data_IF_193738015786
#
_entry.id   IF_193738015786
#
_cell.length_a   1.000
_cell.length_b   1.000
_cell.length_c   1.000
_cell.angle_alpha   90.00
_cell.angle_beta   90.00
_cell.angle_gamma   90.00
#
_symmetry.space_group_name_H-M   'P 1'
#
loop_
_entity.id
_entity.type
_entity.pdbx_description
1 polymer ?
#
# COMPACT_ATOMS: atom_id res chain seq x y z
N UNK A 1 -22.57 -14.64 39.94
CA UNK A 1 -20.93 -14.87 39.61
C UNK A 1 -20.35 -13.82 38.74
N UNK A 2 -19.64 -12.62 38.81
CA UNK A 2 -19.11 -11.38 38.04
C UNK A 2 -17.84 -11.93 37.70
N UNK A 3 -17.60 -11.87 36.88
CA UNK A 3 -16.01 -11.38 37.29
C UNK A 3 -15.16 -12.28 36.25
N UNK A 4 -15.30 -12.19 34.62
CA UNK A 4 -14.39 -12.71 33.93
C UNK A 4 -13.61 -11.52 33.33
N UNK A 5 -12.22 -11.19 34.25
CA UNK A 5 -11.75 -10.57 33.85
C UNK A 5 -10.63 -10.52 32.28
N UNK A 6 -11.33 -10.08 31.65
CA UNK A 6 -10.52 -9.86 30.03
C UNK A 6 -8.88 -9.82 30.52
N UNK A 7 -7.82 -10.53 30.49
CA UNK A 7 -7.19 -9.90 30.46
C UNK A 7 -6.53 -8.94 29.17
N UNK A 8 -6.06 -7.39 29.46
CA UNK A 8 -5.34 -6.89 28.62
C UNK A 8 -4.03 -7.50 27.45
N UNK A 9 -4.94 -8.24 26.41
CA UNK A 9 -4.13 -8.53 25.66
C UNK A 9 -3.13 -7.51 25.15
N UNK A 10 -2.05 -7.34 25.64
CA UNK A 10 -0.99 -6.05 24.99
C UNK A 10 -0.72 -6.78 23.91
N UNK A 11 -1.21 -5.59 22.74
CA UNK A 11 -0.35 -6.16 21.47
C UNK A 11 0.73 -6.45 21.48
N UNK A 12 0.30 -7.30 20.38
CA UNK A 12 1.76 -8.30 20.20
C UNK A 12 3.21 -7.02 19.64
N UNK A 13 3.82 -6.91 20.25
CA UNK A 13 4.99 -5.61 20.39
C UNK A 13 6.08 -6.19 19.02
N UNK A 14 6.06 -7.25 18.71
CA UNK A 14 7.17 -8.59 17.56
C UNK A 14 7.58 -7.18 16.66
N UNK A 15 6.51 -6.95 15.84
CA UNK A 15 7.06 -6.25 14.65
C UNK A 15 7.46 -5.15 15.17
N UNK A 16 6.92 -3.88 15.69
CA UNK A 16 7.65 -2.65 15.98
C UNK A 16 9.16 -3.01 16.57
N UNK A 17 9.45 -3.40 17.99
CA UNK A 17 10.71 -4.25 18.15
C UNK A 17 11.90 -4.39 17.15
N UNK A 18 11.12 -5.55 16.17
CA UNK A 18 11.98 -5.83 15.06
C UNK A 18 12.04 -4.60 14.08
N UNK A 19 11.64 -4.40 13.81
CA UNK A 19 11.85 -2.63 12.86
C UNK A 19 12.43 -1.77 13.61
N UNK A 20 12.31 -1.47 15.23
CA UNK A 20 13.18 -0.57 15.61
C UNK A 20 14.83 -0.98 16.21
N UNK A 21 14.52 -2.48 16.14
CA UNK A 21 15.94 -3.44 16.67
C UNK A 21 16.94 -3.06 15.18
N UNK A 22 16.60 -2.89 14.36
CA UNK A 22 17.24 -2.22 12.92
C UNK A 22 17.26 -0.78 12.46
N UNK A 23 16.62 0.08 13.15
CA UNK A 23 16.89 1.92 13.60
C UNK A 23 16.21 2.04 12.64
N UNK A 24 14.72 1.33 11.81
CA UNK A 24 13.62 1.61 11.44
C UNK A 24 12.71 2.01 12.29
N UNK A 25 11.32 3.20 11.02
CA UNK A 25 10.30 3.53 11.84
C UNK A 25 8.91 2.91 10.91
N UNK A 26 8.15 2.79 11.87
CA UNK A 26 6.82 1.85 10.90
C UNK A 26 5.75 2.17 12.15
N UNK A 27 4.64 2.27 10.78
CA UNK A 27 2.91 3.21 11.06
C UNK A 27 2.52 1.99 11.06
N UNK A 28 0.88 1.98 11.66
CA UNK A 28 -0.03 1.17 11.51
C UNK A 28 -1.30 1.87 10.59
N UNK A 29 -1.52 1.44 9.42
CA UNK A 29 -2.27 1.40 8.57
C UNK A 29 -3.92 1.21 9.39
N UNK A 30 -4.33 1.89 10.04
CA UNK A 30 -6.03 2.04 10.25
C UNK A 30 -7.09 1.78 8.90
N UNK A 31 -7.51 0.78 8.75
CA UNK A 31 -8.33 0.66 7.53
C UNK A 31 -9.78 -0.37 7.54
N UNK A 32 -10.55 0.84 7.38
CA UNK A 32 -12.46 0.08 7.26
C UNK A 32 -12.75 -0.16 5.75
N UNK A 33 -13.13 -1.27 5.79
CA UNK A 33 -12.97 -1.42 4.07
C UNK A 33 -14.56 -1.20 3.65
N UNK A 34 -15.64 -0.83 4.67
CA UNK A 34 -16.60 -0.13 4.04
C UNK A 34 -17.59 -1.08 3.57
N UNK A 35 -17.89 -1.04 1.90
CA UNK A 35 -18.52 -1.61 1.20
C UNK A 35 -18.05 -2.59 0.61
N UNK A 36 -16.88 -2.63 0.62
CA UNK A 36 -16.13 -3.79 0.06
C UNK A 36 -16.08 -5.13 0.82
N UNK A 37 -15.89 -4.87 2.33
CA UNK A 37 -16.01 -5.83 3.00
C UNK A 37 -16.57 -7.19 2.93
N UNK A 38 -16.06 -8.35 2.44
CA UNK A 38 -16.61 -10.01 2.20
C UNK A 38 -17.44 -10.45 3.01
N UNK A 39 -18.42 -9.66 4.03
CA UNK A 39 -19.02 -10.40 4.77
C UNK A 39 -20.09 -9.58 4.89
N UNK A 40 -21.26 -10.28 5.71
CA UNK A 40 -22.22 -10.36 5.86
C UNK A 40 -23.34 -9.01 6.01
N UNK A 41 -22.44 -8.60 7.67
CA UNK A 41 -22.08 -7.29 7.92
C UNK A 41 -21.43 -6.31 7.72
N UNK A 42 -21.13 -6.04 6.47
CA UNK A 42 -20.76 -4.68 5.99
C UNK A 42 -21.21 -3.22 6.08
N UNK A 43 -21.10 -2.10 6.04
CA UNK A 43 -21.67 -0.98 6.43
C UNK A 43 -20.84 0.10 5.39
N UNK A 44 -21.82 0.96 5.07
CA UNK A 44 -21.27 2.58 3.79
C UNK A 44 -22.50 3.53 4.58
N UNK A 45 -21.65 4.37 3.70
CA UNK A 45 -22.72 6.12 3.53
C UNK A 45 -24.05 5.76 3.46
N UNK A 46 -24.68 4.55 2.49
CA UNK A 46 -25.54 5.03 2.11
C UNK A 46 -25.53 3.10 1.63
N UNK A 47 -27.45 2.54 1.62
CA UNK A 47 -27.21 1.43 1.09
C UNK A 47 -27.06 1.17 -0.35
N UNK A 48 -25.99 0.67 -0.92
CA UNK A 48 -25.91 1.09 -2.15
C UNK A 48 -24.76 -0.15 -2.52
N UNK A 49 -24.88 -0.82 -3.14
CA UNK A 49 -24.13 -2.38 -3.37
C UNK A 49 -22.79 -1.87 -4.36
N UNK A 50 -21.84 -2.36 -3.99
CA UNK A 50 -20.46 -1.90 -5.14
C UNK A 50 -20.48 -3.34 -6.34
N UNK A 51 -20.33 -2.44 -7.25
CA UNK A 51 -20.35 -3.39 -8.33
C UNK A 51 -19.24 -5.11 -8.11
N UNK A 52 -18.58 -4.88 -7.51
CA UNK A 52 -17.59 -5.89 -7.23
C UNK A 52 -17.71 -6.61 -5.89
N UNK A 53 -18.98 -6.29 -5.21
CA UNK A 53 -19.48 -7.51 -4.06
C UNK A 53 -20.74 -7.93 -4.28
N UNK A 54 -20.81 -8.87 -3.60
CA UNK A 54 -22.59 -9.67 -3.52
C UNK A 54 -23.09 -8.98 -2.72
N UNK A 55 -22.40 -8.71 -1.60
CA UNK A 55 -23.36 -7.86 0.03
C UNK A 55 -23.83 -6.64 -0.48
N UNK A 56 -25.33 -6.19 0.13
CA UNK A 56 -25.46 -5.22 0.41
C UNK A 56 -25.04 -4.49 1.50
N UNK A 57 -24.74 -2.86 1.49
CA UNK A 57 -24.35 -2.82 2.93
C UNK A 57 -25.56 -2.25 3.79
N UNK A 58 -25.00 -2.22 4.97
CA UNK A 58 -26.30 -1.72 5.98
C UNK A 58 -25.50 0.02 6.09
N UNK A 59 -26.68 0.87 5.66
CA UNK A 59 -26.40 2.52 5.97
C UNK A 59 -26.33 2.51 7.27
N UNK A 60 -24.72 3.40 7.72
CA UNK A 60 -24.75 3.59 8.82
C UNK A 60 -26.04 4.98 9.31
N UNK A 61 -26.06 4.36 10.87
CA UNK A 61 -26.89 5.82 11.73
C UNK A 61 -25.91 6.74 12.10
N UNK A 62 -26.52 8.19 12.65
CA UNK A 62 -25.32 8.96 13.13
C UNK A 62 -24.67 8.14 14.50
N UNK A 63 -25.24 7.21 15.38
CA UNK A 63 -24.40 6.91 16.98
C UNK A 63 -23.72 6.31 16.01
N UNK A 64 -23.73 5.25 15.12
CA UNK A 64 -22.92 4.39 14.62
C UNK A 64 -21.49 4.71 14.07
N UNK A 65 -22.02 5.97 12.89
CA UNK A 65 -20.76 6.91 12.64
C UNK A 65 -19.96 7.67 14.07
N UNK A 66 -20.71 7.65 15.00
CA UNK A 66 -19.45 8.35 16.00
C UNK A 66 -18.84 7.82 16.63
N UNK A 67 -19.71 6.50 16.91
CA UNK A 67 -18.90 4.71 17.51
C UNK A 67 -17.51 4.63 16.33
N UNK A 68 -17.80 4.20 15.26
CA UNK A 68 -16.66 4.30 14.16
C UNK A 68 -15.21 5.22 14.12
N UNK A 69 -15.37 6.70 14.89
CA UNK A 69 -14.79 7.50 15.00
C UNK A 69 -13.96 7.21 15.94
N UNK A 70 -14.71 7.04 17.36
CA UNK A 70 -14.43 6.56 18.93
C UNK A 70 -13.60 4.98 18.16
N UNK A 71 -13.80 3.98 17.71
CA UNK A 71 -13.11 3.26 17.31
C UNK A 71 -11.77 3.70 16.57
N UNK A 72 -11.84 4.08 15.72
CA UNK A 72 -11.10 4.92 14.86
C UNK A 72 -9.54 5.35 15.81
N UNK A 73 -10.01 6.29 16.62
CA UNK A 73 -9.01 7.07 17.64
C UNK A 73 -8.48 5.69 18.60
N UNK A 74 -9.69 4.60 18.82
CA UNK A 74 -9.24 3.43 20.23
C UNK A 74 -8.09 2.77 19.21
N UNK A 75 -8.31 2.30 18.01
CA UNK A 75 -7.32 1.58 17.19
C UNK A 75 -5.94 2.43 17.41
N UNK A 76 -5.87 3.62 17.10
CA UNK A 76 -4.66 4.49 17.03
C UNK A 76 -4.06 4.39 18.41
N UNK A 77 -5.06 4.48 19.58
CA UNK A 77 -4.47 4.44 20.72
C UNK A 77 -3.65 3.09 20.85
N UNK A 78 -4.09 1.98 20.80
CA UNK A 78 -4.13 0.72 20.71
C UNK A 78 -2.49 0.10 19.71
N UNK A 79 -2.38 0.75 18.45
CA UNK A 79 -1.34 1.25 18.01
C UNK A 79 -0.03 1.79 18.88
N UNK A 80 -0.35 2.97 19.03
CA UNK A 80 0.86 3.57 20.02
C UNK A 80 1.07 2.56 21.27
N UNK A 81 0.41 2.08 21.99
CA UNK A 81 0.61 1.78 23.28
C UNK A 81 1.38 -0.02 22.87
N UNK A 82 1.25 -0.12 21.38
CA UNK A 82 2.30 -1.70 20.46
C UNK A 82 3.81 -0.98 20.06
N UNK A 83 3.99 0.24 20.58
CA UNK A 83 4.77 0.82 20.18
C UNK A 83 5.37 1.17 18.82
N UNK A 84 3.94 1.26 17.71
CA UNK A 84 4.09 1.84 16.20
C UNK A 84 4.86 3.61 16.56
N UNK A 85 5.70 3.86 15.96
CA UNK A 85 5.95 5.10 15.54
C UNK A 85 5.03 6.69 15.21
N UNK A 86 3.50 5.87 14.31
CA UNK A 86 2.31 6.36 13.91
C UNK A 86 0.89 5.60 13.64
N UNK A 87 0.17 6.05 12.64
CA UNK A 87 -0.95 5.33 11.80
C UNK A 87 -0.87 6.33 10.39
N UNK A 88 -1.22 5.38 9.93
CA UNK A 88 -2.13 5.77 8.07
C UNK A 88 -3.39 6.05 8.30
N UNK A 89 -4.26 6.75 8.57
CA UNK A 89 -6.03 6.73 8.26
C UNK A 89 -5.86 6.35 6.59
N UNK A 90 -6.58 5.39 5.82
CA UNK A 90 -6.38 4.70 4.90
C UNK A 90 -8.15 5.89 4.49
N UNK A 91 -8.15 6.71 3.58
CA UNK A 91 -8.58 7.64 3.18
C UNK A 91 -9.08 7.80 1.87
N UNK A 92 -8.61 6.29 1.08
CA UNK A 92 -8.35 6.13 -0.60
C UNK A 92 -9.80 4.76 -1.01
N UNK A 93 -9.19 5.34 -2.28
CA UNK A 93 -8.99 3.64 -3.18
C UNK A 93 -10.96 3.38 -2.88
N UNK A 94 -11.95 3.82 -2.73
CA UNK A 94 -13.18 3.40 -2.51
C UNK A 94 -13.62 2.97 -0.88
N UNK A 95 -12.80 2.99 -0.14
CA UNK A 95 -12.53 2.29 1.14
C UNK A 95 -14.10 3.21 2.02
N UNK A 96 -14.10 2.87 3.44
CA UNK A 96 -15.34 3.04 3.85
C UNK A 96 -15.35 5.20 4.29
N UNK A 97 -13.88 5.63 4.53
CA UNK A 97 -13.61 6.86 4.37
C UNK A 97 -13.64 7.60 2.92
N UNK A 98 -13.57 7.25 2.20
CA UNK A 98 -13.70 7.51 0.45
C UNK A 98 -14.82 7.66 0.27
N UNK A 99 -15.40 6.72 0.36
CA UNK A 99 -17.57 6.50 0.45
C UNK A 99 -17.85 7.59 1.01
N UNK A 100 -17.83 8.25 2.06
CA UNK A 100 -18.11 9.46 2.68
C UNK A 100 -18.07 10.76 1.96
N UNK A 101 -16.98 10.88 1.26
CA UNK A 101 -16.54 11.71 0.53
C UNK A 101 -16.91 12.12 -0.98
N UNK A 102 -17.74 10.79 -1.45
CA UNK A 102 -18.43 11.18 -2.98
C UNK A 102 -19.54 10.80 -3.56
N UNK A 103 -20.53 11.61 -3.91
CA UNK A 103 -21.72 11.66 -4.16
C UNK A 103 -22.16 10.02 -4.79
N UNK A 104 -20.91 9.47 -5.55
CA UNK A 104 -21.36 7.78 -6.12
C UNK A 104 -22.01 6.65 -5.22
N UNK A 105 -21.70 7.25 -3.46
CA UNK A 105 -21.46 6.55 -2.62
C UNK A 105 -22.58 6.59 -1.37
N UNK A 106 -22.36 8.06 -1.03
CA UNK A 106 -22.71 8.90 -0.27
C UNK A 106 -24.22 9.57 -0.69
N UNK A 107 -25.36 9.10 -0.25
CA UNK A 107 -26.75 10.02 -1.17
C UNK A 107 -27.39 10.48 0.22
N UNK A 108 -26.39 10.55 1.31
CA UNK A 108 -27.34 10.72 2.37
C UNK A 108 -27.67 12.89 2.81
N UNK A 109 -28.67 13.03 3.71
CA UNK A 109 -29.49 13.90 3.76
C UNK A 109 -29.37 14.82 4.90
N UNK A 110 -28.16 13.62 5.65
CA UNK A 110 -27.83 14.73 7.23
C UNK A 110 -26.84 15.46 7.28
N UNK A 111 -26.13 15.47 8.37
CA UNK A 111 -25.03 16.20 8.93
C UNK A 111 -23.57 15.71 8.15
N UNK A 112 -23.85 13.96 7.88
CA UNK A 112 -22.98 13.35 6.82
C UNK A 112 -22.58 13.53 5.55
N UNK A 113 -23.77 13.93 5.05
CA UNK A 113 -23.89 13.80 3.09
C UNK A 113 -24.56 15.10 2.77
N UNK A 114 -24.65 15.13 1.37
CA UNK A 114 -25.20 16.66 0.45
C UNK A 114 -23.86 17.15 0.17
N UNK A 115 -23.71 18.77 0.90
CA UNK A 115 -22.92 19.65 0.32
C UNK A 115 -21.41 18.79 0.91
N UNK A 116 -20.31 19.21 0.26
CA UNK A 116 -19.07 18.69 0.51
C UNK A 116 -18.38 19.05 1.81
N UNK A 117 -19.11 20.11 2.81
CA UNK A 117 -18.71 19.94 4.00
C UNK A 117 -19.16 19.28 4.76
N UNK A 118 -20.00 18.82 4.92
CA UNK A 118 -20.88 17.16 5.75
C UNK A 118 -20.36 16.07 4.96
N UNK A 119 -20.08 15.94 3.45
CA UNK A 119 -19.31 14.57 3.33
C UNK A 119 -18.11 14.53 3.89
N UNK A 120 -17.14 15.68 3.97
CA UNK A 120 -15.55 15.73 4.52
C UNK A 120 -15.36 15.64 5.77
N UNK A 121 -16.54 15.55 6.27
CA UNK A 121 -16.74 15.81 7.97
C UNK A 121 -16.37 14.48 8.87
N UNK A 122 -17.16 13.36 8.07
CA UNK A 122 -16.26 11.93 8.72
C UNK A 122 -14.76 11.48 8.64
N UNK A 123 -14.16 12.01 7.51
CA UNK A 123 -12.75 11.85 7.47
C UNK A 123 -12.03 13.05 8.32
N UNK A 124 -12.44 13.88 8.74
CA UNK A 124 -11.67 15.49 9.35
C UNK A 124 -12.25 15.00 11.31
N UNK A 125 -13.07 14.26 11.69
CA UNK A 125 -13.71 14.05 12.60
C UNK A 125 -12.76 12.82 12.74
N UNK A 126 -12.70 11.76 11.97
CA UNK A 126 -11.57 10.85 12.27
C UNK A 126 -9.86 11.47 12.95
N UNK A 127 -9.11 11.73 11.46
CA UNK A 127 -8.29 12.75 11.77
C UNK A 127 -8.10 13.33 12.95
N UNK A 128 -9.37 14.29 13.86
CA UNK A 128 -9.12 15.31 15.02
C UNK A 128 -9.10 13.99 16.27
N UNK A 129 -10.29 12.94 16.15
CA UNK A 129 -10.32 12.19 17.20
C UNK A 129 -9.35 11.73 17.43
N UNK A 130 -8.17 10.61 16.13
CA UNK A 130 -7.18 10.35 16.46
C UNK A 130 -5.88 11.20 16.89
N UNK A 131 -5.79 12.20 16.47
CA UNK A 131 -4.62 13.21 17.17
C UNK A 131 -4.87 13.27 18.35
N UNK A 132 -6.53 14.01 18.71
CA UNK A 132 -6.47 14.10 20.30
C UNK A 132 -5.98 12.97 21.11
N UNK A 133 -6.47 11.83 20.72
CA UNK A 133 -6.38 10.52 21.51
C UNK A 133 -4.46 10.07 21.87
N UNK A 134 -4.08 10.69 20.59
CA UNK A 134 -2.34 9.62 20.39
C UNK A 134 -1.35 11.00 21.05
N UNK A 135 -2.02 12.21 21.17
CA UNK A 135 -1.27 13.43 21.34
C UNK A 135 -0.05 14.02 20.03
N UNK A 136 0.79 14.84 20.67
CA UNK A 136 1.05 15.47 18.77
C UNK A 136 2.26 14.94 18.58
N UNK A 137 3.47 14.09 19.89
CA UNK A 137 4.37 13.54 19.08
C UNK A 137 4.43 11.91 18.77
N UNK A 138 3.11 11.86 17.65
CA UNK A 138 2.85 10.87 16.83
C UNK A 138 2.89 11.37 15.49
N UNK A 139 3.15 10.26 14.96
CA UNK A 139 3.07 10.41 13.09
C UNK A 139 1.30 10.37 12.47
N UNK A 140 0.78 11.20 11.78
CA UNK A 140 -0.46 10.82 11.43
C UNK A 140 -0.59 10.82 10.17
N UNK A 141 -0.27 9.76 8.95
CA UNK A 141 -0.76 9.83 7.68
C UNK A 141 -1.85 10.30 7.30
N UNK A 142 -2.32 10.59 6.44
CA UNK A 142 -3.85 10.30 5.91
C UNK A 142 -3.40 10.11 4.20
N UNK A 143 -4.01 8.94 3.78
CA UNK A 143 -4.08 8.34 2.61
C UNK A 143 -5.31 9.17 1.74
N UNK A 144 -4.75 10.44 1.03
CA UNK A 144 -5.92 11.04 0.22
C UNK A 144 -6.16 10.50 -0.63
N UNK A 145 -7.37 10.38 -1.44
CA UNK A 145 -8.00 9.96 -2.84
C UNK A 145 -7.47 11.34 -3.56
N UNK A 146 -6.43 11.31 -4.22
CA UNK A 146 -6.36 12.85 -5.18
C UNK A 146 -7.26 12.25 -6.76
N UNK A 147 -7.27 11.11 -7.25
CA UNK A 147 -7.68 10.78 -8.08
C UNK A 147 -8.32 9.55 -8.20
N UNK A 148 -9.96 9.35 -7.84
CA UNK A 148 -11.03 8.25 -7.47
C UNK A 148 -10.90 7.31 -9.24
N UNK A 149 -11.15 8.03 -10.26
CA UNK A 149 -10.99 7.30 -11.28
C UNK A 149 -12.81 5.98 -11.20
N UNK A 150 -13.33 6.83 -10.85
CA UNK A 150 -15.14 6.28 -11.03
C UNK A 150 -16.13 7.78 -11.74
N UNK A 151 -17.12 7.15 -12.21
CA UNK A 151 -17.83 8.51 -12.37
C UNK A 151 -18.42 9.33 -10.89
N UNK A 152 -18.92 10.04 -10.77
CA UNK A 152 -19.19 11.35 -9.64
C UNK A 152 -18.05 10.95 -8.59
N UNK A 153 -16.72 10.80 -8.93
CA UNK A 153 -16.05 11.04 -7.87
C UNK A 153 -15.75 12.47 -7.78
N UNK A 154 -14.75 12.66 -6.22
CA UNK A 154 -14.27 13.79 -6.00
C UNK A 154 -13.47 14.55 -7.28
N UNK A 155 -13.70 16.30 -7.35
CA UNK A 155 -13.17 17.46 -8.07
C UNK A 155 -11.81 17.72 -7.18
N UNK A 156 -10.85 18.21 -7.74
CA UNK A 156 -9.71 18.60 -7.77
C UNK A 156 -9.88 20.01 -6.32
N UNK A 157 -11.18 20.74 -6.52
CA UNK A 157 -11.08 21.53 -5.56
C UNK A 157 -11.03 20.88 -3.77
N UNK A 158 -12.40 19.87 -4.42
CA UNK A 158 -12.55 19.32 -3.47
C UNK A 158 -11.60 18.45 -2.40
N UNK A 159 -10.94 17.83 -3.43
CA UNK A 159 -9.53 17.49 -2.87
C UNK A 159 -8.15 18.39 -2.19
N UNK A 160 -8.48 19.73 -2.57
CA UNK A 160 -8.14 20.63 -2.02
C UNK A 160 -8.40 20.78 -1.08
N UNK A 161 -9.71 21.16 -0.80
CA UNK A 161 -10.55 21.24 0.28
C UNK A 161 -10.17 20.66 1.94
N UNK A 162 -10.34 19.55 1.27
CA UNK A 162 -10.15 18.02 2.29
C UNK A 162 -8.47 18.14 2.70
N UNK A 163 -7.70 18.05 2.13
CA UNK A 163 -6.40 18.23 2.54
C UNK A 163 -5.88 19.26 3.04
N UNK A 164 -6.39 20.14 3.41
CA UNK A 164 -6.37 21.69 3.92
C UNK A 164 -7.01 21.51 5.60
N UNK A 165 -8.24 21.15 5.29
CA UNK A 165 -8.97 20.65 6.37
C UNK A 165 -8.41 19.26 7.52
N UNK A 166 -7.52 18.26 6.57
CA UNK A 166 -7.09 17.31 7.46
C UNK A 166 -5.76 17.54 7.73
N UNK A 167 -4.72 18.25 7.18
CA UNK A 167 -3.52 18.92 7.86
C UNK A 167 -3.82 19.86 9.16
N UNK A 168 -5.34 20.95 9.17
CA UNK A 168 -5.71 21.21 10.04
C UNK A 168 -6.05 20.16 11.49
N UNK A 169 -6.68 19.44 11.05
CA UNK A 169 -7.11 18.38 12.07
C UNK A 169 -5.96 17.49 12.63
N UNK A 170 -5.10 17.57 12.42
CA UNK A 170 -3.51 17.24 12.79
C UNK A 170 -2.52 16.79 12.00
N UNK A 171 -2.97 16.12 10.50
CA UNK A 171 -2.33 15.15 10.12
C UNK A 171 -0.89 15.47 10.43
N UNK A 172 0.23 14.68 10.11
CA UNK A 172 1.54 14.91 10.01
C UNK A 172 2.40 15.09 8.30
N UNK A 173 1.76 13.92 7.85
CA UNK A 173 2.03 14.02 6.41
C UNK A 173 0.63 13.48 5.45
N UNK A 174 0.39 13.86 4.01
CA UNK A 174 -0.48 13.16 3.38
C UNK A 174 0.30 12.26 1.79
N UNK A 175 -0.56 11.12 2.43
CA UNK A 175 0.27 10.01 0.83
C UNK A 175 -0.93 9.95 0.19
N UNK A 176 -0.68 9.88 -1.45
CA UNK A 176 -1.67 9.98 -2.36
C UNK A 176 -2.34 8.41 -2.67
N UNK A 177 -3.37 8.84 -3.08
CA UNK A 177 -4.41 7.12 -3.04
C UNK A 177 -4.97 7.37 -4.59
N UNK A 178 -4.87 6.74 -5.34
CA UNK A 178 -5.09 6.56 -6.82
C UNK A 178 -6.23 5.39 -7.26
N UNK A 179 -7.11 5.67 -7.65
CA UNK A 179 -8.42 5.03 -8.70
C UNK A 179 -9.08 4.29 -7.16
N UNK A 180 -10.21 3.67 -7.06
CA UNK A 180 -10.51 2.93 -6.69
C UNK A 180 -10.50 1.38 -7.58
N UNK A 181 -10.80 0.60 -6.42
CA UNK A 181 -10.98 -0.85 -6.47
C UNK A 181 -12.22 -1.30 -7.64
N UNK A 182 -13.00 -0.65 -7.57
CA UNK A 182 -14.09 -0.63 -8.86
C UNK A 182 -13.69 0.15 -10.14
N UNK A 183 -12.80 1.08 -10.16
CA UNK A 183 -12.20 1.72 -11.12
C UNK A 183 -12.24 0.83 -12.32
N UNK A 184 -11.80 1.14 -13.82
CA UNK A 184 -11.63 0.53 -15.07
C UNK A 184 -10.73 0.61 -15.58
N UNK A 185 -9.99 1.72 -15.04
CA UNK A 185 -8.56 2.28 -15.29
C UNK A 185 -7.32 1.43 -14.64
N UNK A 186 -6.80 1.20 -15.36
CA UNK A 186 -5.51 0.06 -14.39
C UNK A 186 -4.50 1.35 -13.71
N UNK A 187 -4.34 0.94 -12.72
CA UNK A 187 -3.93 2.03 -11.71
C UNK A 187 -2.10 1.47 -11.24
N UNK A 188 -2.26 0.38 -11.55
CA UNK A 188 -0.55 -0.43 -10.59
C UNK A 188 -0.08 -1.37 -11.84
N UNK A 189 -1.00 -2.19 -12.48
CA UNK A 189 -0.64 -3.18 -13.21
C UNK A 189 0.98 -2.65 -14.47
N UNK A 190 1.29 -3.83 -14.73
CA UNK A 190 2.22 -3.74 -15.50
C UNK A 190 2.31 -2.96 -16.89
N UNK A 191 0.93 -2.53 -17.52
CA UNK A 191 0.75 -1.10 -18.94
C UNK A 191 1.25 -0.19 -18.03
N UNK A 192 0.73 0.04 -16.83
CA UNK A 192 0.61 1.34 -16.43
C UNK A 192 2.32 2.28 -16.35
N UNK A 193 2.57 3.08 -16.98
CA UNK A 193 3.88 3.64 -16.82
C UNK A 193 4.66 4.07 -15.45
N UNK A 194 5.87 3.85 -15.52
CA UNK A 194 6.79 4.11 -14.49
C UNK A 194 6.36 5.51 -14.08
N UNK A 195 6.38 5.78 -12.33
CA UNK A 195 5.53 7.56 -11.86
C UNK A 195 4.39 7.72 -12.76
N UNK A 196 3.27 7.05 -13.10
CA UNK A 196 2.21 7.68 -14.29
C UNK A 196 1.72 8.79 -13.48
N UNK A 197 1.75 8.91 -12.01
CA UNK A 197 0.70 9.67 -11.21
C UNK A 197 1.57 10.90 -10.48
N UNK A 198 2.64 10.94 -10.27
CA UNK A 198 3.53 11.96 -9.68
C UNK A 198 2.97 13.04 -9.83
N UNK A 199 2.73 13.39 -11.12
CA UNK A 199 1.63 14.99 -11.12
C UNK A 199 0.53 15.37 -10.47
N UNK A 200 0.02 14.06 -10.46
CA UNK A 200 -1.37 14.40 -9.54
C UNK A 200 -0.65 14.52 -8.00
N UNK A 201 0.10 14.34 -7.68
CA UNK A 201 0.97 14.80 -6.12
C UNK A 201 1.22 15.99 -6.03
N UNK A 202 2.22 16.30 -7.45
CA UNK A 202 2.46 17.99 -7.63
C UNK A 202 1.46 18.73 -7.82
N UNK A 203 0.45 18.25 -8.20
CA UNK A 203 -0.75 19.56 -8.10
C UNK A 203 -1.16 19.91 -6.55
N UNK A 204 -1.14 18.78 -5.54
CA UNK A 204 -1.47 19.59 -4.43
C UNK A 204 -0.23 20.11 -3.52
N UNK A 205 1.08 20.22 -4.02
CA UNK A 205 2.06 21.08 -3.80
C UNK A 205 1.43 22.52 -4.03
N UNK A 206 2.34 23.38 -2.68
CA UNK A 206 1.95 24.65 -2.56
C UNK A 206 0.19 24.75 -1.86
N UNK A 207 -0.57 24.18 -1.47
CA UNK A 207 -2.05 24.26 -0.63
C UNK A 207 -1.35 23.41 0.38
N UNK A 208 -0.87 22.73 1.12
CA UNK A 208 -0.78 22.52 2.13
C UNK A 208 0.65 22.70 2.28
N UNK A 209 0.95 22.69 3.83
CA UNK A 209 2.38 22.93 4.34
C UNK A 209 3.30 21.29 4.40
N UNK A 210 1.87 20.58 4.83
CA UNK A 210 2.48 18.90 5.33
C UNK A 210 3.28 18.15 4.15
N UNK A 211 4.33 17.30 4.30
CA UNK A 211 5.09 16.90 3.34
C UNK A 211 3.91 15.97 2.38
N UNK A 212 4.14 15.97 1.31
CA UNK A 212 3.41 14.98 0.21
C UNK A 212 4.43 13.73 -0.02
N UNK A 213 3.45 12.34 0.02
CA UNK A 213 3.97 11.27 -0.55
C UNK A 213 3.30 10.84 -2.39
N UNK A 214 4.31 10.80 -3.06
CA UNK A 214 3.96 10.23 -4.20
C UNK A 214 3.78 8.41 -4.29
N UNK A 215 3.32 8.16 -5.05
CA UNK A 215 2.59 6.76 -5.52
C UNK A 215 2.41 5.60 -6.67
N UNK A 216 2.80 4.74 -6.90
CA UNK A 216 2.59 4.22 -7.93
C UNK A 216 3.41 4.01 -8.86
N UNK A 217 3.83 3.09 -9.28
CA UNK A 217 4.47 2.50 -10.16
C UNK A 217 6.23 3.27 -10.17
N UNK A 218 6.76 3.70 -8.70
CA UNK A 218 7.56 3.76 -8.47
C UNK A 218 8.59 2.68 -7.96
N UNK A 219 9.48 2.14 -8.77
CA UNK A 219 9.90 0.80 -9.23
C UNK A 219 11.30 0.91 -9.31
N UNK A 220 12.11 2.47 -9.67
CA UNK A 220 13.33 2.17 -9.75
C UNK A 220 14.17 3.71 -9.25
N UNK A 221 15.00 3.82 -8.83
CA UNK A 221 15.66 4.69 -7.53
C UNK A 221 15.55 6.30 -8.59
N UNK A 222 16.10 6.37 -9.85
CA UNK A 222 16.25 6.79 -10.76
C UNK A 222 15.01 7.80 -10.55
N UNK A 223 14.25 6.87 -11.43
CA UNK A 223 12.73 7.57 -11.49
C UNK A 223 11.90 8.21 -10.01
N UNK A 224 12.28 7.46 -8.95
CA UNK A 224 12.12 8.14 -7.51
C UNK A 224 13.14 9.33 -7.63
N UNK A 225 14.07 9.51 -7.77
CA UNK A 225 15.32 10.64 -7.60
C UNK A 225 14.57 11.64 -8.34
N UNK A 226 14.24 11.01 -9.22
CA UNK A 226 13.73 12.53 -10.69
C UNK A 226 12.53 12.95 -10.41
N UNK A 227 11.64 11.75 -9.46
CA UNK A 227 10.00 12.59 -8.82
C UNK A 227 10.70 13.74 -7.53
N UNK A 228 11.47 13.43 -6.70
CA UNK A 228 11.85 14.12 -5.87
C UNK A 228 12.33 15.72 -6.12
N UNK A 229 13.56 15.46 -7.27
CA UNK A 229 15.02 16.57 -7.56
C UNK A 229 13.55 17.72 -8.19
N UNK A 230 12.53 17.04 -8.97
CA UNK A 230 11.75 17.89 -10.08
C UNK A 230 10.87 18.74 -9.12
N UNK A 231 10.51 18.30 -7.84
CA UNK A 231 9.29 18.81 -6.66
C UNK A 231 8.08 18.16 -7.01
N UNK A 232 8.17 16.87 -7.47
CA UNK A 232 6.43 16.26 -7.56
C UNK A 232 5.93 15.73 -5.80
N UNK A 233 6.94 15.68 -5.26
CA UNK A 233 6.81 15.38 -3.83
C UNK A 233 7.79 15.55 -2.82
N UNK A 234 7.16 15.37 -1.58
CA UNK A 234 8.38 15.42 -0.49
C UNK A 234 8.53 14.27 -0.48
N UNK A 235 8.04 12.75 -0.60
CA UNK A 235 8.63 11.59 -0.27
C UNK A 235 8.46 10.54 -1.68
N UNK A 236 8.49 9.59 -1.98
CA UNK A 236 8.10 8.73 -2.34
C UNK A 236 7.42 7.22 -2.26
N UNK A 237 6.53 6.58 -2.09
CA UNK A 237 5.85 5.35 -1.70
C UNK A 237 5.85 4.21 -2.76
N UNK A 238 6.71 3.16 -2.16
CA UNK A 238 6.69 2.01 -3.04
C UNK A 238 6.53 0.86 -1.90
N UNK A 239 5.28 -0.02 -2.41
CA UNK A 239 4.85 -1.05 -1.83
C UNK A 239 5.69 -2.35 -2.52
N UNK A 240 5.48 -2.73 -3.29
CA UNK A 240 5.48 -4.12 -4.30
C UNK A 240 7.38 -4.11 -4.48
N UNK A 241 8.08 -2.86 -4.85
CA UNK A 241 9.48 -2.97 -4.98
C UNK A 241 9.91 -3.60 -3.59
N UNK A 242 9.44 -3.39 -2.60
CA UNK A 242 9.86 -4.33 -1.37
C UNK A 242 9.53 -5.77 -1.19
N UNK A 243 8.55 -6.17 -2.07
CA UNK A 243 8.41 -7.55 -1.98
C UNK A 243 9.25 -7.88 -3.21
N UNK A 244 9.57 -7.09 -4.38
CA UNK A 244 10.59 -7.69 -4.60
C UNK A 244 12.27 -7.73 -4.43
N UNK A 245 12.60 -6.97 -4.37
CA UNK A 245 13.41 -6.44 -3.28
C UNK A 245 13.59 -5.76 -1.80
N UNK A 246 13.91 -6.74 -0.64
CA UNK A 246 13.92 -6.10 0.65
C UNK A 246 15.24 -4.91 0.56
N UNK A 247 16.38 -5.58 -0.19
CA UNK A 247 17.82 -4.30 -0.35
C UNK A 247 17.50 -3.49 -0.62
N UNK A 248 16.11 -2.69 -1.79
CA UNK A 248 16.22 -1.87 -2.88
C UNK A 248 17.29 -0.71 -2.68
N UNK A 249 17.12 -0.15 -1.16
CA UNK A 249 17.54 0.94 -0.63
C UNK A 249 19.19 1.11 -0.62
N UNK A 250 19.15 0.20 0.04
CA UNK A 250 21.22 0.13 0.20
C UNK A 250 21.90 -0.65 -0.55
N UNK A 251 21.19 -1.31 -2.05
CA UNK A 251 21.62 -0.95 -3.30
C UNK A 251 21.70 0.10 -4.07
N UNK A 252 20.34 0.81 -3.62
CA UNK A 252 20.84 2.22 -4.52
C UNK A 252 21.80 3.16 -4.00
N UNK A 253 21.69 3.19 -2.19
CA UNK A 253 22.43 3.63 -2.17
C UNK A 253 24.39 3.43 -2.26
N UNK A 254 24.37 2.37 -2.49
CA UNK A 254 25.70 1.75 -2.81
C UNK A 254 26.60 1.58 -4.06
N UNK A 255 25.43 2.08 -4.66
CA UNK A 255 25.75 2.04 -6.13
C UNK A 255 25.58 1.22 -7.37
N UNK A 256 24.49 -0.05 -6.53
CA UNK A 256 24.44 -1.39 -6.80
C UNK A 256 22.90 -1.34 -7.53
N UNK A 257 22.64 -0.40 -8.29
CA UNK A 257 21.18 -0.12 -8.86
C UNK A 257 20.82 -1.20 -9.86
N UNK A 258 22.12 -1.62 -10.74
CA UNK A 258 21.74 -2.98 -11.48
C UNK A 258 21.51 -4.59 -10.66
N UNK A 259 21.86 -4.42 -9.34
CA UNK A 259 21.90 -5.69 -9.00
C UNK A 259 20.12 -5.87 -8.23
N UNK A 260 18.97 -4.81 -8.52
CA UNK A 260 18.08 -4.50 -7.91
C UNK A 260 17.34 -5.24 -8.46
N UNK A 261 16.94 -6.23 -7.81
CA UNK A 261 15.24 -7.21 -8.34
C UNK A 261 13.68 -6.45 -8.89
N UNK A 262 13.91 -5.80 -9.57
CA UNK A 262 12.94 -5.03 -10.47
C UNK A 262 11.80 -5.22 -9.76
N UNK A 263 10.35 -4.62 -9.33
CA UNK A 263 9.11 -5.01 -9.56
C UNK A 263 8.61 -4.98 -10.92
N UNK A 264 8.62 -5.96 -11.74
CA UNK A 264 7.49 -5.82 -13.19
C UNK A 264 6.24 -5.51 -12.97
N UNK A 265 5.37 -5.29 -11.74
CA UNK A 265 4.27 -5.12 -11.64
C UNK A 265 3.18 -5.81 -12.35
N UNK A 266 3.66 -7.40 -12.00
CA UNK A 266 2.51 -8.25 -12.71
C UNK A 266 1.27 -8.86 -12.00
N UNK A 267 1.63 -8.14 -10.45
CA UNK A 267 0.07 -8.65 -9.49
C UNK A 267 0.28 -10.25 -9.33
N UNK A 268 0.28 -10.83 -10.27
CA UNK A 268 0.55 -12.47 -9.61
C UNK A 268 0.51 -13.37 -8.31
N UNK A 269 1.44 -12.24 -7.92
CA UNK A 269 2.52 -13.25 -6.43
C UNK A 269 1.53 -12.21 -5.15
N UNK A 270 1.20 -11.29 -5.63
CA UNK A 270 1.17 -10.12 -4.49
C UNK A 270 -0.52 -10.09 -4.53
N UNK A 271 -1.18 -8.93 -5.57
CA UNK A 271 -2.84 -8.86 -5.45
C UNK A 271 -3.06 -10.19 -5.44
N UNK A 272 -3.46 -10.58 -6.64
CA UNK A 272 -4.02 -11.68 -6.82
C UNK A 272 -4.25 -13.25 -5.68
N UNK A 273 -3.15 -13.17 -5.15
CA UNK A 273 -3.15 -14.39 -3.89
C UNK A 273 -3.77 -13.34 -2.60
N UNK A 274 -3.60 -12.32 -2.24
CA UNK A 274 -4.60 -11.87 -1.50
C UNK A 274 -5.58 -11.89 -1.84
N UNK A 275 -6.09 -11.33 -2.86
CA UNK A 275 -7.62 -11.08 -3.35
C UNK A 275 -8.47 -12.72 -3.33
N UNK A 276 -8.01 -13.63 -3.23
CA UNK A 276 -8.44 -14.70 -2.73
C UNK A 276 -8.02 -15.65 -1.65
N UNK A 277 -7.73 -14.75 -0.59
CA UNK A 277 -7.85 -15.46 0.71
C UNK A 277 -5.94 -16.01 1.11
N UNK A 278 -5.12 -15.91 0.02
CA UNK A 278 -3.94 -16.91 0.20
C UNK A 278 -2.82 -15.38 0.81
N UNK A 279 -1.78 -16.28 1.22
CA UNK A 279 -0.47 -15.37 1.49
C UNK A 279 0.34 -14.52 0.66
N UNK A 280 0.82 -13.05 0.42
CA UNK A 280 1.32 -12.72 -0.46
C UNK A 280 2.55 -13.06 -0.60
N UNK A 281 2.80 -13.02 -1.83
CA UNK A 281 4.41 -13.24 -2.23
C UNK A 281 4.90 -12.48 -3.12
N UNK A 282 6.26 -12.76 -4.30
CA UNK A 282 6.82 -12.00 -5.60
C UNK A 282 6.88 -13.05 -6.20
N UNK A 283 6.66 -12.99 -7.78
CA UNK A 283 6.66 -13.68 -8.52
C UNK A 283 8.49 -13.91 -9.07
N UNK A 284 9.22 -12.71 -8.47
CA UNK A 284 10.75 -12.47 -9.19
C UNK A 284 11.71 -12.83 -7.47
N UNK A 285 10.52 -13.09 -6.71
CA UNK A 285 11.54 -13.31 -5.14
C UNK A 285 10.09 -14.10 -4.30
N UNK A 286 10.62 -15.59 -4.42
CA UNK A 286 9.66 -16.26 -3.42
C UNK A 286 9.45 -16.36 -2.12
N UNK A 287 10.81 -15.63 -1.79
CA UNK A 287 10.61 -15.62 -0.27
C UNK A 287 9.91 -14.66 0.61
N UNK A 288 9.69 -13.44 -0.42
CA UNK A 288 8.67 -12.66 -0.05
C UNK A 288 7.63 -13.12 0.60
N UNK A 289 7.39 -12.31 2.15
CA UNK A 289 6.76 -12.53 3.00
C UNK A 289 6.59 -14.34 3.56
N UNK A 290 7.69 -14.64 2.80
CA UNK A 290 8.24 -16.26 3.55
C UNK A 290 9.98 -16.58 4.16
N UNK A 291 10.49 -15.09 4.65
CA UNK A 291 11.36 -15.60 4.93
C UNK A 291 11.88 -16.12 6.05
N UNK A 292 11.37 -16.32 7.25
CA UNK A 292 11.20 -17.15 8.21
C UNK A 292 11.37 -18.80 7.66
N UNK A 293 10.41 -19.31 6.79
CA UNK A 293 10.36 -20.45 6.23
C UNK A 293 11.48 -20.67 5.23
N UNK A 294 11.64 -20.00 4.85
CA UNK A 294 12.89 -20.15 3.65
C UNK A 294 14.38 -20.05 3.91
N UNK A 295 14.59 -20.06 5.38
CA UNK A 295 16.32 -19.06 5.05
C UNK A 295 17.50 -19.84 4.33
N UNK A 296 18.10 -18.59 3.83
CA UNK A 296 19.69 -19.02 3.02
C UNK A 296 20.25 -19.63 3.93
N UNK A 297 20.71 -20.40 3.76
CA UNK A 297 21.81 -21.43 4.43
C UNK A 297 23.09 -21.74 3.47
N UNK A 298 24.44 -21.33 4.35
CA UNK A 298 25.71 -22.31 3.36
C UNK A 298 24.77 -23.66 3.43
N UNK A 299 25.86 -23.63 1.73
CA UNK A 299 25.66 -25.24 1.67
C UNK A 299 26.79 -26.24 2.55
N UNK A 300 26.02 -27.29 3.53
CA UNK A 300 26.98 -27.71 4.09
C UNK A 300 27.97 -28.57 3.11
N UNK A 301 27.58 -29.34 2.02
CA UNK A 301 28.63 -30.00 0.94
C UNK A 301 28.43 -29.15 -0.43
N UNK A 302 29.74 -28.60 -0.41
CA UNK A 302 29.49 -28.02 -2.12
C UNK A 302 29.71 -28.96 -3.09
N UNK A 303 28.74 -28.73 -4.06
CA UNK A 303 28.91 -29.47 -5.63
C UNK A 303 29.03 -28.57 -6.68
N UNK A 304 29.18 -29.35 -7.75
CA UNK A 304 29.20 -29.10 -9.05
C UNK A 304 28.06 -29.02 -10.00
N UNK A 305 27.15 -28.79 -10.39
CA UNK A 305 26.36 -28.62 -10.20
C UNK A 305 25.83 -28.03 -11.97
N UNK A 306 25.12 -28.77 -12.83
CA UNK A 306 24.76 -28.51 -14.09
C UNK A 306 23.42 -27.93 -14.50
N UNK A 307 23.07 -26.81 -14.77
CA UNK A 307 21.38 -26.14 -15.38
C UNK A 307 21.16 -26.12 -16.57
N UNK A 308 20.47 -26.91 -17.06
CA UNK A 308 20.16 -26.89 -18.73
C UNK A 308 19.17 -25.96 -18.61
N UNK A 309 18.62 -25.00 -19.46
CA UNK A 309 18.14 -23.95 -19.67
C UNK A 309 18.22 -22.57 -18.55
N UNK A 310 18.51 -21.63 -19.23
CA UNK A 310 19.08 -20.21 -18.84
C UNK A 310 17.48 -19.71 -18.78
N UNK A 311 16.28 -20.17 -18.81
CA UNK A 311 14.81 -19.54 -18.52
C UNK A 311 14.81 -19.04 -17.38
N UNK A 312 13.76 -18.56 -16.80
CA UNK A 312 13.38 -17.93 -14.95
C UNK A 312 13.64 -19.43 -14.03
N UNK A 313 13.30 -20.27 -14.61
CA UNK A 313 13.54 -21.51 -13.61
C UNK A 313 15.03 -21.59 -13.53
N UNK A 314 15.80 -22.06 -14.36
CA UNK A 314 17.13 -22.12 -14.57
C UNK A 314 18.12 -20.95 -14.10
N UNK A 315 17.36 -19.67 -13.83
CA UNK A 315 18.18 -18.42 -13.59
C UNK A 315 18.20 -18.61 -12.60
N UNK A 316 16.82 -18.85 -11.50
CA UNK A 316 16.52 -18.64 -10.41
C UNK A 316 16.93 -19.87 -9.52
N UNK A 317 17.35 -21.11 -9.58
CA UNK A 317 18.36 -21.95 -9.34
C UNK A 317 19.62 -21.70 -9.17
N UNK A 318 19.95 -21.05 -10.46
CA UNK A 318 21.14 -21.29 -10.68
C UNK A 318 21.80 -19.92 -9.44
N UNK A 319 21.28 -19.19 -9.53
CA UNK A 319 21.87 -17.74 -8.95
C UNK A 319 21.90 -18.13 -7.35
N UNK A 320 20.47 -18.66 -6.63
CA UNK A 320 20.22 -19.53 -4.90
C UNK A 320 21.24 -20.69 -4.97
N UNK A 321 21.74 -21.30 -6.22
CA UNK A 321 22.25 -22.42 -5.53
C UNK A 321 23.96 -21.96 -5.29
N UNK A 322 23.99 -21.06 -6.20
CA UNK A 322 25.64 -20.10 -6.48
C UNK A 322 25.72 -19.34 -5.34
N UNK A 323 24.77 -18.76 -4.36
CA UNK A 323 24.34 -17.76 -3.13
C UNK A 323 25.03 -18.78 -2.07
N UNK A 324 24.24 -20.11 -1.89
CA UNK A 324 24.75 -21.24 -1.53
C UNK A 324 26.09 -21.85 -1.25
N UNK A 325 27.00 -21.41 -1.93
CA UNK A 325 28.64 -22.02 -2.33
C UNK A 325 28.47 -23.19 -3.64
N UNK A 326 27.67 -22.96 -4.03
CA UNK A 326 27.86 -24.40 -5.12
C UNK A 326 28.41 -24.03 -6.30
N UNK A 327 28.92 -25.03 -7.10
CA UNK A 327 29.65 -24.51 -8.40
C UNK A 327 28.69 -24.52 -9.23
N UNK A 328 27.93 -23.77 -10.15
CA UNK A 328 26.98 -23.74 -10.74
C UNK A 328 27.52 -23.29 -12.66
N UNK A 329 27.12 -24.41 -13.93
CA UNK A 329 27.31 -24.34 -14.84
C UNK A 329 26.36 -24.06 -15.70
N UNK A 330 26.11 -22.99 -15.74
CA UNK A 330 24.52 -23.17 -16.52
C UNK A 330 24.34 -22.95 -18.06
N UNK A 331 23.97 -23.66 -19.00
CA UNK A 331 23.80 -23.65 -20.39
C UNK A 331 22.45 -23.60 -20.87
N UNK A 332 22.70 -22.90 -21.82
CA UNK A 332 21.17 -22.73 -22.94
C UNK A 332 21.99 -22.57 -24.29
N UNK A 333 20.54 -23.31 -25.02
CA UNK A 333 21.16 -23.09 -26.59
C UNK A 333 20.74 -21.80 -27.12
N UNK A 334 20.30 -20.84 -26.87
CA UNK A 334 20.16 -19.30 -26.90
C UNK A 334 21.17 -18.65 -26.65
N UNK A 335 21.81 -17.28 -27.45
CA UNK A 335 22.66 -16.34 -27.40
C UNK A 335 22.28 -15.71 -26.25
N UNK A 336 21.33 -15.39 -25.47
CA UNK A 336 20.97 -14.74 -24.24
C UNK A 336 20.21 -15.37 -23.73
N UNK A 337 20.48 -14.88 -22.03
CA UNK A 337 20.10 -15.95 -21.24
C UNK A 337 18.45 -15.19 -21.03
N UNK A 338 17.34 -15.72 -20.69
CA UNK A 338 15.92 -15.65 -20.25
C UNK A 338 15.15 -16.53 -20.75
N UNK A 339 14.87 -16.95 -21.66
CA UNK A 339 14.10 -18.07 -21.90
C UNK A 339 13.09 -17.39 -22.76
N UNK A 340 11.71 -17.86 -22.12
CA UNK A 340 10.13 -17.47 -22.96
C UNK A 340 10.46 -16.13 -22.34
N UNK A 341 11.04 -15.54 -21.36
CA UNK A 341 10.90 -13.68 -20.97
C UNK A 341 11.16 -13.40 -21.80
N UNK A 342 12.43 -13.46 -22.76
CA UNK A 342 13.03 -12.90 -24.19
C UNK A 342 11.99 -12.73 -25.34
N UNK A 343 10.54 -13.44 -25.17
CA UNK A 343 9.40 -13.23 -25.90
C UNK A 343 8.42 -12.35 -25.11
N UNK A 344 8.78 -12.63 -23.54
CA UNK A 344 7.95 -11.90 -23.13
C UNK A 344 7.86 -10.26 -22.97
N UNK A 345 9.13 -10.17 -22.81
CA UNK A 345 9.32 -8.73 -22.90
C UNK A 345 8.75 -7.89 -24.35
N UNK A 346 8.89 -8.33 -25.22
CA UNK A 346 8.22 -8.24 -26.60
C UNK A 346 6.92 -7.61 -26.79
N UNK A 347 6.53 -8.03 -25.79
CA UNK A 347 4.74 -8.06 -25.75
C UNK A 347 4.57 -6.25 -24.70
N UNK A 348 3.72 -5.32 -25.96
CA UNK A 348 3.22 -4.12 -25.38
C UNK A 348 2.66 -4.43 -24.32
N UNK A 349 3.23 -3.08 -23.28
CA UNK A 349 2.99 -2.92 -21.90
C UNK A 349 3.59 -4.40 -20.75
N UNK A 350 4.87 -4.93 -21.08
CA UNK A 350 5.47 -6.18 -20.76
C UNK A 350 6.65 -5.49 -21.00
N UNK A 351 6.98 -4.35 -21.08
CA UNK A 351 8.76 -4.08 -21.18
C UNK A 351 10.09 -4.20 -20.15
N UNK A 352 8.77 -4.08 -18.89
CA UNK A 352 9.83 -4.87 -17.68
C UNK A 352 9.97 -6.02 -16.85
N UNK A 353 9.17 -6.49 -18.17
CA UNK A 353 9.99 -8.62 -18.02
C UNK A 353 11.10 -9.10 -18.75
#
# INVERSE_FOLDING_TARGET
PTGAHARPCQPPRVVTVAVHAQGGKIALQILHTGRYSYQPHLVAPSAIQAPINRFMPHELTHDEILQLIDDFAHCAQLAREAGYDGVEVMGSEGYLINEFLTRRTNHRDDEWGGDYTSRMRFAVEVVRAVRQRVGNDFIIIYRLSMLDLVENGGTFDETVQLAQAIEAAGASLINTGIGWHEARIPTIATPVPRGAFSWVTRKLKGHVSVPLIATNRINDPQVAETILTRGDADMVSMARPFLADAEFLTKAQSGRADEINTCIGCNQACLDRIFIGKVTSCLVNPRACHETHMPITPAIRKKNLAVVGAGPAGLAFAINAALRGHHVTLFDAQSEIGGQFTIARQIPGKEEF
#
